data_IF_985315157982
#
_entry.id   IF_985315157982
#
_cell.length_a   1.000
_cell.length_b   1.000
_cell.length_c   1.000
_cell.angle_alpha   90.00
_cell.angle_beta   90.00
_cell.angle_gamma   90.00
#
_symmetry.space_group_name_H-M   'P 1'
#
loop_
_entity.id
_entity.type
_entity.pdbx_description
1 polymer ?
#
# COMPACT_ATOMS: atom_id res chain seq x y z
N UNK A 1 6.36 31.42 2.18
CA UNK A 1 5.68 31.48 3.10
C UNK A 1 4.25 29.94 1.95
N UNK A 2 4.47 30.93 0.75
CA UNK A 2 3.36 29.83 0.00
C UNK A 2 3.92 28.42 -0.70
N UNK A 3 5.22 28.02 -0.54
CA UNK A 3 5.78 26.36 -0.48
C UNK A 3 5.60 25.53 0.91
N UNK A 4 5.68 26.41 1.61
CA UNK A 4 5.66 25.65 2.73
C UNK A 4 4.11 24.46 3.66
N UNK A 5 3.20 25.43 2.81
CA UNK A 5 1.76 24.83 3.51
C UNK A 5 1.16 23.64 2.64
N UNK A 6 1.73 23.75 1.50
CA UNK A 6 1.12 22.41 0.57
C UNK A 6 2.45 21.06 1.31
N UNK A 7 3.41 21.39 1.54
CA UNK A 7 4.64 20.19 2.05
C UNK A 7 3.61 20.08 3.27
N UNK A 8 3.18 21.00 4.40
CA UNK A 8 2.60 20.21 5.36
C UNK A 8 1.45 19.68 5.12
N UNK A 9 0.71 19.70 4.56
CA UNK A 9 -0.11 18.90 3.97
C UNK A 9 -0.01 17.66 3.02
N UNK A 10 1.04 17.51 2.24
CA UNK A 10 1.70 16.39 1.79
C UNK A 10 1.59 15.18 3.06
N UNK A 11 2.00 15.56 4.11
CA UNK A 11 1.75 14.27 5.37
C UNK A 11 0.64 14.00 5.38
N UNK A 12 -0.57 14.89 5.77
CA UNK A 12 -2.20 14.08 5.68
C UNK A 12 -2.06 14.14 4.63
N UNK A 13 -2.21 14.26 3.52
CA UNK A 13 -2.65 13.49 2.03
C UNK A 13 -1.66 12.05 1.74
N UNK A 14 -0.94 12.13 2.34
CA UNK A 14 0.18 10.68 2.58
C UNK A 14 -0.55 9.90 3.16
N UNK A 15 -0.80 10.16 4.18
CA UNK A 15 -1.33 9.11 5.24
C UNK A 15 -3.29 9.12 5.18
N UNK A 16 -3.77 9.93 4.40
CA UNK A 16 -4.86 9.77 3.73
C UNK A 16 -5.18 8.24 2.55
N UNK A 17 -3.95 8.67 1.81
CA UNK A 17 -3.78 7.67 0.62
C UNK A 17 -3.62 6.54 1.08
N UNK A 18 -2.56 6.26 1.81
CA UNK A 18 -2.86 4.77 2.73
C UNK A 18 -4.38 3.99 3.23
N UNK A 19 -5.25 4.93 3.14
CA UNK A 19 -6.62 4.08 3.24
C UNK A 19 -7.44 3.73 2.36
N UNK A 20 -6.68 4.05 0.54
CA UNK A 20 -7.28 3.78 -0.45
C UNK A 20 -7.59 2.21 -0.61
N UNK A 21 -8.93 1.93 -1.41
CA UNK A 21 -9.17 0.64 -1.40
C UNK A 21 -8.34 -0.32 -1.53
N UNK A 22 -7.62 -0.27 -2.67
CA UNK A 22 -6.48 -1.19 -2.95
C UNK A 22 -5.06 -0.90 -1.77
N UNK A 23 -4.87 -0.83 -0.97
CA UNK A 23 -4.18 -0.14 -0.29
C UNK A 23 -4.67 -0.95 1.22
N UNK A 24 -5.92 -0.76 1.33
CA UNK A 24 -6.72 -1.96 2.45
C UNK A 24 -6.97 -2.51 2.08
N UNK A 25 -7.43 -3.40 0.97
CA UNK A 25 -7.53 -4.70 0.65
C UNK A 25 -6.01 -5.60 0.66
N UNK A 26 -5.14 -5.09 -0.23
CA UNK A 26 -3.91 -5.46 0.10
C UNK A 26 -3.13 -5.89 1.43
N UNK A 27 -3.27 -4.85 2.48
CA UNK A 27 -3.02 -4.48 3.93
C UNK A 27 -3.96 -6.00 4.51
N UNK A 28 -5.17 -6.32 4.40
CA UNK A 28 -6.04 -6.84 4.77
C UNK A 28 -5.64 -8.32 4.59
N UNK A 29 -5.15 -8.53 3.33
CA UNK A 29 -4.39 -9.85 3.10
C UNK A 29 -2.93 -10.09 3.68
N UNK A 30 -2.45 -9.46 3.90
CA UNK A 30 -1.00 -9.38 4.75
C UNK A 30 -0.94 -9.34 6.34
N UNK A 31 -2.13 -8.67 6.64
CA UNK A 31 -2.38 -8.40 8.17
C UNK A 31 -3.46 -9.65 8.92
N UNK A 32 -3.98 -10.63 7.66
CA UNK A 32 -4.81 -11.48 8.20
C UNK A 32 -4.19 -13.18 8.79
N UNK A 33 -2.94 -12.85 8.31
CA UNK A 33 -2.02 -13.62 8.21
C UNK A 33 -1.00 -13.87 9.79
N UNK A 34 -1.45 -12.88 10.49
CA UNK A 34 -1.33 -12.40 12.22
C UNK A 34 -1.53 -13.02 12.92
N UNK A 35 -1.42 -13.69 14.42
CA UNK A 35 -1.74 -13.67 15.45
C UNK A 35 -1.48 -12.54 16.24
N UNK A 36 -0.23 -12.10 16.43
CA UNK A 36 0.07 -10.84 16.82
C UNK A 36 -0.04 -9.00 16.18
N UNK A 37 0.42 -8.40 17.04
CA UNK A 37 -0.15 -7.09 16.56
C UNK A 37 1.37 -6.63 16.16
N UNK A 38 2.77 -6.51 16.88
CA UNK A 38 4.01 -6.64 16.35
C UNK A 38 3.97 -7.06 15.22
N UNK A 39 3.94 -8.07 14.90
CA UNK A 39 4.27 -8.67 13.47
C UNK A 39 3.71 -7.71 12.38
N UNK A 40 2.36 -7.40 12.55
CA UNK A 40 1.32 -6.92 11.67
C UNK A 40 2.19 -5.34 11.02
N UNK A 41 2.48 -4.43 12.17
CA UNK A 41 2.52 -3.77 12.46
C UNK A 41 3.95 -3.46 11.59
N UNK A 42 5.04 -4.29 11.61
CA UNK A 42 6.26 -4.50 11.02
C UNK A 42 5.90 -5.01 9.52
N UNK A 43 4.91 -5.38 9.48
CA UNK A 43 4.38 -5.81 7.63
C UNK A 43 4.00 -4.35 6.86
N UNK A 44 3.08 -3.39 7.66
CA UNK A 44 2.72 -2.31 7.43
C UNK A 44 4.03 -1.24 7.31
N UNK A 45 4.87 -1.06 8.01
CA UNK A 45 6.06 -0.59 7.78
C UNK A 45 6.97 -0.78 7.10
N UNK A 46 7.07 -2.05 6.63
CA UNK A 46 7.70 -2.47 5.96
C UNK A 46 7.49 -2.25 4.42
N UNK A 47 5.91 -2.45 4.27
CA UNK A 47 5.06 -2.07 2.93
C UNK A 47 5.26 -0.80 3.15
N UNK A 48 5.00 0.22 3.78
CA UNK A 48 4.90 1.78 3.58
C UNK A 48 6.35 2.51 3.12
N UNK A 49 7.75 1.40 3.74
CA UNK A 49 8.86 1.64 3.20
C UNK A 49 9.15 1.25 2.17
N UNK A 50 8.59 0.16 1.70
CA UNK A 50 8.92 0.13 -0.32
C UNK A 50 7.79 1.29 -0.96
N UNK A 51 6.66 1.00 -0.93
CA UNK A 51 5.73 2.13 -1.13
C UNK A 51 6.71 3.16 -1.49
N UNK A 52 7.14 3.75 -0.03
CA UNK A 52 7.73 5.33 -0.34
C UNK A 52 8.78 5.55 -1.37
N UNK A 53 9.43 3.78 -0.48
CA UNK A 53 11.19 4.10 -1.88
C UNK A 53 10.60 4.40 -3.36
N UNK A 54 9.94 3.40 -3.95
CA UNK A 54 9.54 3.69 -5.68
C UNK A 54 8.90 5.38 -5.87
N UNK A 55 7.78 5.95 -4.45
CA UNK A 55 7.46 6.71 -4.92
C UNK A 55 8.98 7.87 -5.03
N UNK A 56 9.58 8.16 -4.69
CA UNK A 56 10.55 9.07 -4.33
C UNK A 56 11.47 8.01 -5.71
N UNK A 57 11.61 7.27 -5.86
CA UNK A 57 12.57 6.72 -6.83
C UNK A 57 12.27 7.10 -7.82
N UNK A 58 10.94 6.78 -8.77
CA UNK A 58 10.02 7.21 -9.48
C UNK A 58 9.47 8.57 -10.12
N UNK A 59 8.98 8.90 -9.08
CA UNK A 59 8.42 10.59 -8.62
C UNK A 59 9.83 11.77 -8.82
N UNK A 60 10.96 11.02 -8.12
CA UNK A 60 12.25 11.84 -8.52
C UNK A 60 12.27 11.83 -10.16
N UNK A 61 12.48 11.17 -10.74
CA UNK A 61 13.09 10.22 -12.03
C UNK A 61 11.57 11.08 -12.53
N UNK A 62 11.01 11.06 -12.85
CA UNK A 62 9.85 11.78 -13.66
C UNK A 62 10.00 13.70 -13.62
N UNK A 63 10.59 14.25 -12.53
CA UNK A 63 10.14 15.32 -12.07
C UNK A 63 11.63 16.13 -12.81
N UNK A 64 12.97 15.00 -12.81
CA UNK A 64 13.93 15.43 -13.28
C UNK A 64 14.22 15.43 -14.49
N UNK A 65 13.41 14.65 -15.29
CA UNK A 65 13.81 13.93 -16.51
C UNK A 65 12.44 14.93 -17.40
N UNK A 66 11.46 15.32 -16.89
CA UNK A 66 10.35 15.57 -17.44
C UNK A 66 9.99 14.35 -18.00
N UNK A 67 9.55 13.22 -17.89
CA UNK A 67 9.71 12.25 -18.85
C UNK A 67 8.27 11.51 -18.75
N UNK A 68 7.49 12.70 -18.95
CA UNK A 68 5.77 12.03 -18.79
C UNK A 68 5.08 10.48 -19.12
N UNK A 69 5.80 10.43 -19.87
CA UNK A 69 5.76 8.85 -20.96
C UNK A 69 5.59 7.46 -19.64
N UNK A 70 6.74 7.94 -18.73
CA UNK A 70 6.67 6.81 -17.41
C UNK A 70 5.55 6.65 -16.57
N UNK A 71 4.33 7.50 -17.11
CA UNK A 71 2.64 7.03 -16.50
C UNK A 71 2.27 6.08 -17.28
N UNK A 72 2.57 4.75 -17.37
CA UNK A 72 2.24 4.01 -18.01
C UNK A 72 0.88 3.50 -17.26
N UNK A 73 -0.44 3.48 -17.71
CA UNK A 73 -1.42 2.22 -17.25
C UNK A 73 -1.16 1.30 -16.66
N UNK A 74 -0.28 0.47 -17.09
CA UNK A 74 0.14 -0.81 -16.95
C UNK A 74 1.08 -1.04 -15.45
N UNK A 75 0.85 -0.19 -15.03
CA UNK A 75 1.30 0.51 -13.47
C UNK A 75 0.24 -0.51 -12.51
N UNK A 76 -0.66 0.48 -12.87
CA UNK A 76 -2.09 0.11 -11.75
C UNK A 76 -2.25 -1.33 -12.55
N UNK A 77 -2.56 -1.78 -13.70
CA UNK A 77 -2.88 -2.97 -13.76
C UNK A 77 -1.83 -3.95 -13.46
N UNK A 78 -0.62 -4.09 -12.89
CA UNK A 78 0.37 -4.46 -12.09
C UNK A 78 -0.47 -4.36 -10.61
N UNK A 79 -0.61 -3.51 -10.26
CA UNK A 79 -1.14 -3.51 -9.03
C UNK A 79 -2.50 -4.50 -9.03
N UNK A 80 -3.45 -4.22 -9.90
CA UNK A 80 -4.84 -5.12 -9.96
C UNK A 80 -4.15 -6.60 -10.16
N UNK A 81 -3.63 -7.05 -10.67
CA UNK A 81 -2.84 -8.60 -11.16
C UNK A 81 -1.83 -8.55 -8.91
N UNK A 82 -1.68 -8.20 -8.87
CA UNK A 82 -0.86 -8.16 -7.64
C UNK A 82 -1.84 -8.36 -6.14
N UNK A 83 -2.72 -7.83 -6.50
CA UNK A 83 -4.06 -8.11 -5.46
C UNK A 83 -4.80 -9.13 -5.84
N UNK A 84 -4.97 -9.66 -7.02
CA UNK A 84 -5.57 -10.69 -7.30
C UNK A 84 -4.69 -12.27 -6.96
N UNK A 85 -3.58 -11.94 -6.87
CA UNK A 85 -2.53 -12.96 -6.60
C UNK A 85 -2.38 -13.38 -5.55
N UNK A 86 -2.95 -11.82 -4.45
CA UNK A 86 -2.89 -12.23 -2.87
C UNK A 86 -4.24 -12.75 -2.73
N UNK A 87 -4.62 -12.22 -3.27
CA UNK A 87 -6.48 -12.25 -2.45
C UNK A 87 -6.78 -14.07 -3.39
N UNK A 88 -6.21 -14.25 -4.20
CA UNK A 88 -6.28 -15.60 -4.13
C UNK A 88 -5.14 -16.52 -3.20
N UNK A 89 -3.60 -16.47 -3.46
CA UNK A 89 -3.00 -17.02 -2.22
C UNK A 89 -3.30 -16.95 -0.86
N UNK A 90 -4.46 -16.63 -0.52
CA UNK A 90 -5.13 -16.25 0.69
C UNK A 90 -6.42 -17.14 0.75
N UNK A 91 -7.24 -17.47 -0.43
CA UNK A 91 -8.23 -18.63 -0.72
C UNK A 91 -7.49 -20.13 -0.66
N UNK A 92 -6.46 -20.18 -1.06
CA UNK A 92 -6.21 -21.27 -1.57
C UNK A 92 -5.46 -22.02 0.18
N UNK A 93 -4.36 -20.88 0.44
CA UNK A 93 -4.04 -20.93 1.89
C UNK A 93 -5.02 -21.42 3.05
N UNK A 94 -5.69 -22.58 3.33
CA UNK A 94 -7.06 -22.77 4.14
C UNK A 94 -6.30 -23.12 5.50
N UNK A 95 -4.68 -23.35 5.52
CA UNK A 95 -4.27 -23.36 6.37
C UNK A 95 -3.25 -22.51 7.26
N UNK A 96 -3.32 -21.45 6.80
CA UNK A 96 -2.68 -20.18 7.34
C UNK A 96 -3.31 -19.75 8.86
N UNK A 97 -3.33 -20.68 9.92
CA UNK A 97 -3.80 -20.45 10.90
C UNK A 97 -2.66 -20.54 11.86
N UNK A 98 -1.45 -21.43 10.80
CA UNK A 98 -0.08 -21.46 12.33
C UNK A 98 0.76 -20.13 11.76
N UNK A 99 0.61 -19.99 12.66
CA UNK A 99 2.18 -18.44 13.30
C UNK A 99 2.83 -18.86 12.25
N UNK A 100 2.94 -18.27 11.01
CA UNK A 100 4.64 -18.14 10.26
C UNK A 100 5.39 -17.41 11.27
N UNK A 101 6.60 -18.23 11.19
CA UNK A 101 7.52 -17.44 12.21
C UNK A 101 8.47 -16.18 10.98
N UNK A 102 8.64 -15.50 12.07
CA UNK A 102 9.51 -14.20 11.38
C UNK A 102 10.68 -14.72 10.24
N UNK A 103 10.49 -14.94 9.27
CA UNK A 103 12.00 -14.95 8.06
C UNK A 103 12.07 -13.97 7.56
N UNK A 104 13.05 -13.80 6.66
CA UNK A 104 14.07 -12.93 6.22
C UNK A 104 12.98 -12.75 5.15
N UNK A 105 12.49 -14.00 4.66
CA UNK A 105 11.55 -13.60 3.46
C UNK A 105 10.19 -12.95 3.09
N UNK A 106 9.57 -13.28 4.50
CA UNK A 106 8.16 -12.57 4.66
C UNK A 106 8.51 -11.13 4.87
N UNK A 107 10.06 -10.43 5.32
CA UNK A 107 10.31 -9.13 5.65
C UNK A 107 9.76 -8.20 3.59
N UNK A 108 11.17 -9.24 3.16
CA UNK A 108 11.06 -9.00 2.04
C UNK A 108 10.04 -9.16 1.11
N UNK A 109 8.97 -9.59 1.35
CA UNK A 109 7.50 -9.83 0.61
C UNK A 109 7.05 -8.54 1.06
N UNK A 110 6.68 -8.19 2.15
CA UNK A 110 5.70 -7.10 2.82
C UNK A 110 6.62 -5.94 1.83
N UNK A 111 7.69 -5.61 1.70
CA UNK A 111 8.40 -4.23 1.58
C UNK A 111 8.32 -4.78 -0.08
N UNK A 112 8.43 -5.61 -0.94
CA UNK A 112 8.41 -6.32 -2.55
C UNK A 112 6.60 -5.77 -2.75
N UNK A 113 5.90 -5.99 -1.65
CA UNK A 113 4.05 -5.54 -2.53
C UNK A 113 4.38 -3.77 -2.19
N UNK A 114 4.55 -3.38 -1.36
CA UNK A 114 5.30 -2.11 -1.06
C UNK A 114 5.55 -1.34 -2.48
N UNK A 115 6.55 -1.83 -2.76
CA UNK A 115 7.52 -1.45 -4.35
C UNK A 115 6.63 -1.28 -5.53
N UNK A 116 5.82 -2.49 -6.08
CA UNK A 116 5.02 -2.33 -6.76
C UNK A 116 3.64 -1.36 -6.49
N UNK A 117 3.01 -1.37 -5.13
CA UNK A 117 1.94 -0.35 -5.09
C UNK A 117 2.48 1.25 -5.23
N UNK A 118 3.69 1.91 -5.07
CA UNK A 118 4.17 2.58 -5.32
C UNK A 118 4.49 2.99 -6.69
N UNK A 119 4.43 2.15 -7.41
CA UNK A 119 4.74 2.25 -9.19
C UNK A 119 3.42 2.91 -9.29
N UNK A 120 2.42 2.20 -8.87
CA UNK A 120 1.10 2.78 -9.61
C UNK A 120 0.65 4.27 -9.44
N UNK A 121 0.76 4.38 -8.10
CA UNK A 121 0.08 5.75 -7.53
C UNK A 121 0.90 6.87 -7.44
N UNK A 122 2.30 6.43 -8.24
CA UNK A 122 3.41 7.59 -8.16
C UNK A 122 2.85 8.45 -9.13
N UNK A 123 2.16 8.31 -10.50
CA UNK A 123 1.64 9.17 -11.78
C UNK A 123 1.33 10.43 -11.60
N UNK A 124 -0.17 10.09 -11.18
CA UNK A 124 -0.79 11.15 -11.11
C UNK A 124 -0.95 11.96 -9.79
N UNK A 125 0.04 11.40 -8.74
CA UNK A 125 0.24 12.52 -7.58
C UNK A 125 1.54 13.31 -8.07
N UNK A 126 3.02 12.78 -8.94
CA UNK A 126 3.47 13.43 -9.31
C UNK A 126 3.39 14.75 -10.60
N UNK A 127 2.09 14.30 -11.07
CA UNK A 127 1.25 15.18 -11.85
C UNK A 127 1.35 16.52 -10.93
N UNK A 128 0.21 15.92 -10.09
CA UNK A 128 -0.30 16.91 -9.15
C UNK A 128 0.90 17.77 -8.53
N UNK A 129 2.02 17.66 -7.98
CA UNK A 129 2.86 18.25 -7.67
C UNK A 129 3.60 19.14 -8.46
N UNK A 130 4.04 18.33 -9.72
CA UNK A 130 4.65 19.60 -10.76
C UNK A 130 3.99 20.48 -11.46
N UNK A 131 2.66 20.74 -11.31
CA UNK A 131 1.72 21.59 -11.69
C UNK A 131 1.21 23.13 -10.73
N UNK A 132 1.54 22.29 -9.63
CA UNK A 132 1.57 23.29 -8.42
C UNK A 132 3.29 23.64 -8.01
N UNK A 133 4.59 22.79 -8.02
CA UNK A 133 5.73 23.54 -7.88
C UNK A 133 6.56 23.32 -8.98
N UNK A 134 7.01 24.46 -8.83
CA UNK A 134 7.85 24.73 -10.20
C UNK A 134 9.42 24.30 -10.07
N UNK A 135 9.89 24.12 -8.69
CA UNK A 135 11.13 24.18 -8.44
C UNK A 135 11.19 22.11 -7.91
N UNK A 136 11.97 21.53 -9.03
CA UNK A 136 12.45 20.48 -8.39
C UNK A 136 12.62 19.97 -6.95
N UNK A 137 13.40 20.86 -6.43
CA UNK A 137 14.29 20.41 -4.78
C UNK A 137 12.15 20.53 -3.51
N UNK A 138 11.60 21.24 -4.12
CA UNK A 138 10.32 21.41 -3.55
C UNK A 138 9.73 20.31 -3.77
N UNK A 139 9.47 19.65 -5.20
CA UNK A 139 8.74 18.80 -5.55
C UNK A 139 8.65 17.37 -4.98
N UNK A 140 10.36 16.87 -4.96
CA UNK A 140 11.12 16.03 -4.35
C UNK A 140 10.68 16.46 -2.46
N UNK A 141 10.82 17.15 -1.79
CA UNK A 141 10.55 17.17 -0.78
C UNK A 141 8.84 17.08 -0.70
N UNK A 142 8.30 17.56 -1.49
CA UNK A 142 6.64 16.81 -1.07
C UNK A 142 6.84 15.56 -1.05
N UNK A 143 7.45 15.09 -1.98
CA UNK A 143 7.27 13.18 -2.10
C UNK A 143 7.89 12.84 -1.16
N UNK A 144 8.82 13.11 -0.59
CA UNK A 144 9.06 12.45 0.72
C UNK A 144 8.49 12.65 2.35
N UNK A 145 7.84 14.30 1.94
CA UNK A 145 6.99 14.38 3.06
C UNK A 145 5.56 13.41 2.74
N UNK A 146 5.11 13.49 1.73
CA UNK A 146 4.24 12.26 1.30
C UNK A 146 4.26 11.01 1.67
N UNK A 147 5.66 10.59 1.69
CA UNK A 147 5.73 9.45 1.84
C UNK A 147 5.53 8.99 3.46
N UNK A 148 6.21 9.83 4.24
CA UNK A 148 6.43 9.79 5.17
C UNK A 148 4.66 9.54 5.99
N UNK A 149 4.21 10.33 5.32
CA UNK A 149 2.86 10.12 6.19
C UNK A 149 1.75 8.95 5.44
N UNK A 150 2.50 8.57 4.28
CA UNK A 150 1.68 7.46 3.70
C UNK A 150 2.25 5.80 4.85
N UNK A 151 3.19 6.15 5.05
CA UNK A 151 3.97 5.47 6.21
C UNK A 151 3.56 4.76 7.22
N UNK A 152 3.21 6.26 7.66
CA UNK A 152 2.24 6.30 9.15
C UNK A 152 1.09 5.97 8.60
N UNK A 153 0.37 6.08 7.71
CA UNK A 153 -1.38 5.68 7.43
C UNK A 153 -1.02 3.81 7.41
N UNK A 154 -0.40 3.63 6.47
CA UNK A 154 0.29 2.42 6.45
C UNK A 154 0.02 1.35 7.61
N UNK A 155 1.11 1.79 8.48
CA UNK A 155 1.23 1.51 10.43
C UNK A 155 -0.33 1.23 11.05
N UNK A 156 -0.97 2.73 10.89
CA UNK A 156 -2.17 2.75 11.12
C UNK A 156 -3.04 2.03 10.53
N UNK A 157 -3.10 1.74 9.43
CA UNK A 157 -4.42 0.79 8.76
C UNK A 157 -3.52 -0.57 9.15
N UNK A 158 -2.66 -0.93 9.13
CA UNK A 158 -2.32 -2.61 10.12
C UNK A 158 -2.57 -2.77 11.24
N UNK A 159 -2.70 -1.96 11.71
CA UNK A 159 -3.18 -1.52 13.58
C UNK A 159 -4.56 -1.94 12.99
N UNK A 160 -5.20 -1.10 12.50
CA UNK A 160 -6.57 -1.38 12.81
C UNK A 160 -6.87 -2.64 11.63
N UNK A 161 -6.91 -2.76 10.72
CA UNK A 161 -7.08 -4.17 10.28
C UNK A 161 -6.81 -5.37 10.99
N UNK A 162 -6.01 -5.33 12.18
CA UNK A 162 -5.95 -6.66 12.94
C UNK A 162 -6.37 -6.61 13.90
N UNK A 163 -7.20 -5.68 14.14
CA UNK A 163 -7.75 -5.51 15.73
C UNK A 163 -9.17 -6.35 15.51
N UNK A 164 -9.87 -6.49 14.14
CA UNK A 164 -10.39 -7.77 13.89
C UNK A 164 -10.26 -9.66 14.60
N UNK A 165 -8.69 -9.53 14.47
CA UNK A 165 -8.33 -10.73 14.55
C UNK A 165 -7.23 -10.88 15.71
N UNK A 166 -7.71 -9.95 16.35
CA UNK A 166 -7.30 -9.93 17.90
C UNK A 166 -7.80 -10.87 18.90
N UNK A 167 -6.86 -11.79 19.96
CA UNK A 167 -7.45 -12.48 21.02
C UNK A 167 -8.19 -12.11 21.90
N UNK A 168 -8.69 -10.28 21.81
CA UNK A 168 -9.26 -9.78 23.05
C UNK A 168 -10.75 -9.81 22.14
N UNK A 169 -11.05 -9.08 20.74
CA UNK A 169 -11.94 -9.29 20.08
C UNK A 169 -12.98 -10.63 20.25
N UNK A 170 -12.27 -11.85 20.41
CA UNK A 170 -12.89 -12.99 20.86
C UNK A 170 -14.09 -13.14 19.60
N UNK A 171 -13.68 -12.76 18.05
CA UNK A 171 -14.75 -13.23 16.99
C UNK A 171 -14.53 -14.13 16.80
N UNK A 172 -15.43 -15.18 17.13
CA UNK A 172 -15.92 -16.84 16.38
C UNK A 172 -15.24 -17.00 15.54
N UNK A 173 -14.04 -18.44 15.37
CA UNK A 173 -13.47 -18.95 14.24
C UNK A 173 -14.28 -18.39 13.07
N UNK A 174 -15.50 -18.76 12.82
CA UNK A 174 -16.27 -18.79 11.41
C UNK A 174 -16.35 -16.99 11.11
N UNK A 175 -16.75 -16.22 12.06
CA UNK A 175 -16.71 -14.68 11.36
C UNK A 175 -15.41 -14.40 11.26
N UNK A 176 -13.98 -15.03 11.67
CA UNK A 176 -12.90 -14.20 11.29
C UNK A 176 -12.78 -15.26 9.70
N UNK A 177 -13.01 -16.83 9.65
CA UNK A 177 -12.64 -16.88 8.38
C UNK A 177 -13.90 -16.23 7.06
N UNK A 178 -15.07 -15.96 7.65
CA UNK A 178 -15.80 -14.81 7.04
C UNK A 178 -14.98 -13.60 6.26
N UNK A 179 -14.75 -13.11 7.49
CA UNK A 179 -13.90 -11.83 7.40
C UNK A 179 -12.44 -12.18 6.29
N UNK A 180 -11.66 -13.11 5.98
CA UNK A 180 -10.92 -13.36 5.10
C UNK A 180 -11.12 -13.76 3.59
N UNK A 181 -12.44 -14.54 3.69
CA UNK A 181 -13.06 -14.86 2.36
C UNK A 181 -13.44 -13.25 1.56
N UNK A 182 -14.57 -12.84 2.74
CA UNK A 182 -14.87 -11.51 2.00
C UNK A 182 -13.22 -10.46 1.53
N UNK A 183 -12.46 -10.04 2.20
CA UNK A 183 -11.06 -9.96 1.76
C UNK A 183 -10.75 -10.15 0.77
N UNK A 184 -10.71 -11.24 0.54
CA UNK A 184 -9.60 -11.93 -0.56
C UNK A 184 -10.60 -11.85 -1.96
N UNK A 185 -12.26 -12.03 -1.78
CA UNK A 185 -13.30 -12.31 -3.03
C UNK A 185 -12.80 -10.25 -3.28
N UNK A 186 -12.99 -9.66 -2.75
CA UNK A 186 -13.24 -8.29 -2.64
C UNK A 186 -11.82 -7.66 -3.38
N UNK A 187 -10.77 -8.29 -3.32
CA UNK A 187 -8.92 -8.32 -3.46
C UNK A 187 -9.05 -8.62 -5.19
N UNK A 188 -9.53 -9.69 -5.39
CA UNK A 188 -9.61 -10.17 -6.54
C UNK A 188 -10.20 -9.39 -7.57
N UNK A 189 -11.62 -9.42 -7.06
CA UNK A 189 -12.63 -8.29 -7.80
C UNK A 189 -12.26 -6.99 -8.30
N UNK A 190 -11.73 -6.06 -7.27
CA UNK A 190 -11.84 -4.72 -7.29
C UNK A 190 -9.77 -5.10 -8.33
N UNK A 191 -8.79 -6.30 -7.69
CA UNK A 191 -8.13 -6.43 -8.77
C UNK A 191 -8.25 -6.55 -10.34
N UNK A 192 -9.24 -7.31 -10.94
CA UNK A 192 -9.81 -7.44 -12.06
C UNK A 192 -10.31 -6.31 -12.24
N UNK A 193 -10.69 -5.67 -11.94
CA UNK A 193 -11.54 -4.07 -12.09
C UNK A 193 -10.74 -3.47 -12.53
N UNK A 194 -9.71 -3.31 -11.70
CA UNK A 194 -8.03 -2.07 -12.20
C UNK A 194 -7.49 -2.78 -13.79
N UNK A 195 -7.35 -4.12 -13.24
CA UNK A 195 -6.90 -4.66 -14.69
C UNK A 195 -7.66 -4.46 -15.49
N UNK A 196 -9.01 -4.45 -15.96
CA UNK A 196 -9.74 -4.43 -16.92
C UNK A 196 -10.17 -2.86 -17.60
N UNK A 197 -10.06 -1.71 -16.42
CA UNK A 197 -9.57 -0.50 -16.78
C UNK A 197 -8.50 0.41 -17.43
N UNK A 198 -7.14 -0.15 -17.10
CA UNK A 198 -6.24 -0.10 -17.15
C UNK A 198 -5.18 -0.75 -18.70
N UNK A 199 -5.94 -1.85 -18.82
CA UNK A 199 -5.20 -2.85 -20.43
C UNK A 199 -6.60 -2.58 -21.46
#
# INVERSE_FOLDING_TARGET
>A
MQTLLPILFAAIVGMRHAFEPDHLLAMSTLVARHDRLRPALKDGLLWGLGHTTMLVIFGSLIILSRATFLQSPYFEAAVGLMLIGLGISRLIDKNSYRPIQLSKQRAGFAYTVGLVHGLAGSGALVLLVMSELRQASWAIAYILVFGLGSMLGMLAAAGLMRLPFTSRMRLGRNLQAGAVVLSSVLSIGYGGWMVWTHV
#
